data_IF_905855518138
#
_entry.id   IF_905855518138
#
_cell.length_a   1.000
_cell.length_b   1.000
_cell.length_c   1.000
_cell.angle_alpha   90.00
_cell.angle_beta   90.00
_cell.angle_gamma   90.00
#
_symmetry.space_group_name_H-M   'P 1'
#
loop_
_entity.id
_entity.type
_entity.pdbx_description
1 polymer ?
#
# COMPACT_ATOMS: atom_id res chain seq x y z
N UNK A 1 -6.80 -11.99 -4.15
CA UNK A 1 -8.05 -13.14 -3.22
C UNK A 1 -7.33 -14.03 -2.64
N UNK A 2 -6.44 -15.30 -3.35
CA UNK A 2 -5.61 -16.30 -2.22
C UNK A 2 -5.10 -15.94 -0.79
N UNK A 3 -4.66 -14.64 -1.41
CA UNK A 3 -3.74 -13.99 -0.12
C UNK A 3 -4.24 -13.38 0.97
N UNK A 4 -5.57 -12.82 0.82
CA UNK A 4 -6.36 -12.11 1.81
C UNK A 4 -7.04 -13.09 2.67
N UNK A 5 -7.81 -14.66 1.67
CA UNK A 5 -8.15 -15.75 2.32
C UNK A 5 -7.15 -16.47 3.28
N UNK A 6 -5.71 -16.69 2.85
CA UNK A 6 -4.58 -16.88 3.86
C UNK A 6 -4.78 -15.85 4.98
N UNK A 7 -5.13 -14.78 4.97
CA UNK A 7 -4.82 -13.91 6.16
C UNK A 7 -5.86 -14.06 6.81
N UNK A 8 -7.01 -14.07 6.75
CA UNK A 8 -8.72 -14.08 7.21
C UNK A 8 -8.44 -15.16 8.02
N UNK A 9 -8.16 -16.56 7.79
CA UNK A 9 -8.28 -17.90 7.80
C UNK A 9 -7.25 -18.13 8.82
N UNK A 10 -5.69 -18.02 8.94
CA UNK A 10 -4.92 -18.41 9.19
C UNK A 10 -4.77 -17.15 10.49
N UNK A 11 -4.28 -16.18 10.26
CA UNK A 11 -4.44 -15.00 11.11
C UNK A 11 -5.12 -14.64 11.94
N UNK A 12 -6.08 -14.63 11.66
CA UNK A 12 -7.41 -14.09 12.10
C UNK A 12 -8.66 -15.07 12.87
N UNK A 13 -8.72 -16.59 12.34
CA UNK A 13 -9.07 -17.08 13.02
C UNK A 13 -10.79 -17.47 12.66
N UNK A 14 -11.17 -16.90 11.67
CA UNK A 14 -12.95 -16.36 11.40
C UNK A 14 -12.94 -17.69 10.47
N UNK A 15 -13.92 -18.22 10.54
CA UNK A 15 -15.17 -19.48 9.53
C UNK A 15 -15.91 -18.42 9.06
N UNK A 16 -16.45 -18.12 7.80
CA UNK A 16 -17.46 -18.25 7.05
C UNK A 16 -17.88 -18.99 6.15
N UNK A 17 -18.97 -19.86 6.35
CA UNK A 17 -18.93 -20.88 5.82
C UNK A 17 -20.73 -20.51 5.04
N UNK A 18 -21.38 -19.74 5.50
CA UNK A 18 -23.03 -19.11 5.05
C UNK A 18 -22.36 -18.45 4.22
N UNK A 19 -21.45 -17.52 4.06
CA UNK A 19 -21.66 -16.17 3.10
C UNK A 19 -20.27 -16.73 2.14
N UNK A 20 -19.83 -17.60 2.27
CA UNK A 20 -18.60 -17.89 1.19
C UNK A 20 -19.14 -18.65 -0.08
N UNK A 21 -20.40 -19.39 -0.53
CA UNK A 21 -21.11 -20.09 -1.39
C UNK A 21 -21.69 -19.28 -2.38
N UNK A 22 -21.72 -17.67 -2.27
CA UNK A 22 -22.14 -17.13 -3.26
C UNK A 22 -20.35 -16.87 -4.29
N UNK A 23 -20.75 -16.08 -5.46
CA UNK A 23 -19.28 -16.06 -5.89
C UNK A 23 -18.34 -14.67 -5.45
N UNK A 24 -19.14 -14.09 -4.32
CA UNK A 24 -18.54 -12.64 -3.70
C UNK A 24 -18.59 -12.74 -2.03
N UNK A 25 -19.00 -14.01 -1.71
CA UNK A 25 -18.74 -14.24 -0.06
C UNK A 25 -17.60 -13.58 0.42
N UNK A 26 -16.00 -13.67 -0.02
CA UNK A 26 -15.55 -12.74 0.50
C UNK A 26 -14.85 -11.68 0.56
N UNK A 27 -15.71 -10.89 -0.43
CA UNK A 27 -15.82 -9.17 -0.79
C UNK A 27 -16.71 -8.86 -0.02
N UNK A 28 -18.02 -9.74 0.17
CA UNK A 28 -18.97 -8.98 1.14
C UNK A 28 -18.46 -9.08 2.63
N UNK A 29 -17.52 -10.19 3.00
CA UNK A 29 -17.21 -10.43 4.36
C UNK A 29 -16.13 -9.16 4.81
N UNK A 30 -15.14 -9.04 3.59
CA UNK A 30 -14.48 -7.73 3.50
C UNK A 30 -15.26 -6.60 4.35
N UNK A 31 -15.88 -5.98 3.27
CA UNK A 31 -16.84 -4.84 3.43
C UNK A 31 -18.01 -4.97 4.67
N UNK A 32 -18.33 -5.85 5.19
CA UNK A 32 -18.88 -6.01 6.24
C UNK A 32 -17.74 -5.84 7.81
N UNK A 33 -16.82 -6.69 7.71
CA UNK A 33 -15.52 -6.68 8.66
C UNK A 33 -15.23 -5.23 8.54
N UNK A 34 -15.49 -3.72 7.67
CA UNK A 34 -14.64 -3.00 8.11
C UNK A 34 -16.25 -1.91 8.68
N UNK A 35 -17.68 -2.69 8.37
CA UNK A 35 -18.71 -1.55 8.46
C UNK A 35 -19.04 -2.13 9.91
N UNK A 36 -18.93 -3.37 10.42
CA UNK A 36 -19.26 -4.11 12.10
C UNK A 36 -18.24 -5.00 11.78
N UNK A 37 -17.42 -5.10 12.69
CA UNK A 37 -16.30 -6.47 13.14
C UNK A 37 -16.77 -7.17 13.75
N UNK A 38 -16.13 -7.66 13.84
CA UNK A 38 -15.99 -9.14 14.56
C UNK A 38 -16.10 -8.88 15.81
N UNK A 39 -16.66 -9.37 16.84
CA UNK A 39 -16.51 -9.04 18.41
C UNK A 39 -15.62 -10.28 18.85
N UNK A 40 -14.18 -9.71 19.28
CA UNK A 40 -13.18 -10.71 20.21
C UNK A 40 -13.38 -12.29 20.36
N UNK A 41 -14.07 -12.09 21.35
CA UNK A 41 -14.93 -13.41 21.84
C UNK A 41 -15.78 -14.84 20.71
N UNK A 42 -16.10 -13.92 19.72
CA UNK A 42 -16.55 -14.40 18.50
C UNK A 42 -15.33 -14.79 17.48
N UNK A 43 -14.52 -14.39 17.60
CA UNK A 43 -12.93 -15.23 17.21
C UNK A 43 -12.91 -16.34 17.47
N UNK A 44 -12.36 -17.71 16.70
CA UNK A 44 -12.43 -19.05 17.29
C UNK A 44 -11.11 -19.01 17.80
N UNK A 45 -11.04 -19.80 19.25
CA UNK A 45 -10.10 -19.65 19.41
C UNK A 45 -8.73 -20.55 18.57
N UNK A 46 -7.31 -20.44 19.44
CA UNK A 46 -6.57 -21.24 18.54
C UNK A 46 -6.52 -22.31 18.83
N UNK A 47 -6.41 -22.60 19.86
CA UNK A 47 -6.62 -24.20 20.90
C UNK A 47 -7.70 -25.02 20.09
N UNK A 48 -8.41 -24.65 19.32
CA UNK A 48 -9.58 -25.60 18.45
C UNK A 48 -8.99 -26.16 16.71
N UNK A 49 -7.99 -25.18 16.48
CA UNK A 49 -7.22 -25.21 15.61
C UNK A 49 -6.61 -26.81 15.10
N UNK A 50 -7.58 -27.42 14.04
CA UNK A 50 -7.41 -28.71 13.62
C UNK A 50 -8.10 -29.80 14.51
N UNK A 51 -9.39 -29.13 15.43
CA UNK A 51 -9.75 -30.02 16.07
C UNK A 51 -11.26 -29.77 15.96
N UNK A 52 -12.15 -30.69 14.62
CA UNK A 52 -13.40 -30.13 14.12
C UNK A 52 -14.47 -30.66 14.94
N UNK A 53 -14.40 -31.46 16.09
CA UNK A 53 -15.40 -31.64 16.99
C UNK A 53 -15.79 -30.28 18.39
N UNK A 54 -14.01 -30.06 18.57
CA UNK A 54 -14.10 -28.43 19.29
C UNK A 54 -14.87 -27.52 18.75
N UNK A 55 -14.44 -27.08 17.42
CA UNK A 55 -15.13 -25.91 16.71
C UNK A 55 -16.50 -26.15 16.39
N UNK A 56 -17.09 -27.36 15.93
CA UNK A 56 -18.33 -27.67 15.73
C UNK A 56 -19.41 -27.24 17.13
N UNK A 57 -18.47 -27.99 18.49
CA UNK A 57 -19.37 -27.68 19.96
C UNK A 57 -19.20 -26.13 20.20
N UNK A 58 -18.09 -25.00 19.74
CA UNK A 58 -17.70 -23.61 20.02
C UNK A 58 -18.86 -23.11 19.23
N UNK A 59 -18.93 -22.96 18.48
CA UNK A 59 -19.77 -22.73 16.65
C UNK A 59 -21.67 -23.04 17.65
N UNK A 60 -21.81 -24.06 18.01
CA UNK A 60 -22.94 -24.15 18.65
C UNK A 60 -23.42 -23.60 19.94
N UNK A 61 -22.19 -23.23 20.81
CA UNK A 61 -22.83 -22.61 22.07
C UNK A 61 -22.97 -21.26 21.59
N UNK A 62 -21.93 -20.52 20.34
CA UNK A 62 -22.20 -19.18 19.89
C UNK A 62 -23.39 -18.50 19.11
N UNK A 63 -24.11 -19.85 18.93
CA UNK A 63 -24.81 -19.97 17.50
C UNK A 63 -25.81 -18.48 17.88
N UNK A 64 -26.43 -18.23 18.67
CA UNK A 64 -27.17 -17.27 18.65
C UNK A 64 -26.63 -15.83 18.62
N UNK A 65 -25.51 -15.35 19.18
CA UNK A 65 -24.53 -14.64 19.16
C UNK A 65 -23.92 -14.26 17.79
N UNK A 66 -23.69 -14.77 16.70
CA UNK A 66 -23.35 -14.94 15.30
C UNK A 66 -25.01 -15.03 14.55
N UNK A 67 -25.89 -15.45 14.84
CA UNK A 67 -26.91 -14.95 14.27
C UNK A 67 -27.38 -13.31 14.32
N UNK A 68 -27.19 -13.08 15.56
CA UNK A 68 -27.22 -11.53 15.77
C UNK A 68 -26.14 -10.50 15.33
N UNK A 69 -25.28 -11.33 14.98
CA UNK A 69 -24.06 -10.32 14.25
C UNK A 69 -24.04 -10.47 12.97
N UNK A 70 -25.30 -11.35 12.26
CA UNK A 70 -25.22 -11.40 11.31
C UNK A 70 -26.43 -10.45 10.60
N UNK A 71 -26.84 -10.63 11.39
CA UNK A 71 -28.42 -9.84 11.63
C UNK A 71 -28.06 -8.01 11.48
N UNK A 72 -26.85 -7.71 12.17
CA UNK A 72 -26.26 -6.34 12.31
C UNK A 72 -25.65 -6.32 11.27
N UNK A 73 -24.85 -6.93 10.48
CA UNK A 73 -24.41 -6.41 9.42
C UNK A 73 -24.94 -6.58 8.30
N UNK A 74 -26.33 -7.56 8.06
CA UNK A 74 -27.16 -7.42 6.85
C UNK A 74 -27.91 -5.75 6.89
N UNK A 75 -28.11 -5.54 8.42
CA UNK A 75 -28.75 -3.96 8.24
C UNK A 75 -28.18 -2.85 8.08
N UNK A 76 -27.09 -3.02 8.36
CA UNK A 76 -25.63 -2.25 8.14
C UNK A 76 -25.30 -1.95 6.60
N UNK A 77 -25.64 -3.34 6.13
CA UNK A 77 -24.94 -3.38 4.66
C UNK A 77 -25.94 -2.29 4.00
N UNK A 78 -27.01 -3.01 4.56
CA UNK A 78 -28.64 -2.71 3.51
C UNK A 78 -28.39 -0.78 3.54
N UNK A 79 -27.90 -0.28 4.57
CA UNK A 79 -28.32 1.26 5.18
C UNK A 79 -26.68 1.64 4.46
N UNK A 80 -25.54 1.16 4.13
CA UNK A 80 -24.34 1.42 3.41
C UNK A 80 -24.97 1.43 1.76
N UNK A 81 -25.68 0.54 1.37
CA UNK A 81 -25.85 0.19 0.21
C UNK A 81 -26.68 1.63 -0.13
N UNK A 82 -27.47 2.01 0.65
CA UNK A 82 -28.86 2.67 0.62
C UNK A 82 -27.88 3.91 0.04
N UNK A 83 -27.46 4.50 1.05
CA UNK A 83 -25.96 5.72 1.34
C UNK A 83 -25.29 6.06 0.13
N UNK A 84 -24.90 4.73 -0.24
CA UNK A 84 -23.82 4.73 -1.81
C UNK A 84 -24.74 5.03 -2.94
N UNK A 85 -26.06 4.70 -2.80
CA UNK A 85 -26.52 4.28 -4.37
C UNK A 85 -27.13 6.22 -4.65
N UNK A 86 -27.70 7.03 -2.98
CA UNK A 86 -28.07 8.04 -3.47
C UNK A 86 -26.78 8.83 -3.33
N UNK A 87 -25.95 8.57 -3.02
CA UNK A 87 -24.73 9.53 -3.02
C UNK A 87 -24.27 9.88 -4.91
N UNK A 88 -24.59 8.06 -5.02
CA UNK A 88 -23.53 8.04 -7.15
C UNK A 88 -24.80 8.77 -7.66
N UNK A 89 -26.14 8.94 -7.19
CA UNK A 89 -27.35 9.56 -8.13
C UNK A 89 -26.95 10.75 -8.06
N UNK A 90 -26.89 11.55 -6.75
CA UNK A 90 -26.69 13.22 -6.87
C UNK A 90 -25.37 13.62 -7.17
N UNK A 91 -24.58 12.61 -7.29
CA UNK A 91 -23.57 12.85 -8.31
C UNK A 91 -23.64 13.27 -9.81
N UNK A 92 -24.15 12.02 -9.96
CA UNK A 92 -24.56 11.84 -11.39
C UNK A 92 -25.40 12.97 -11.76
N UNK A 93 -26.14 13.19 -11.38
CA UNK A 93 -27.28 15.04 -11.66
C UNK A 93 -26.68 15.84 -11.34
N UNK A 94 -25.75 16.52 -10.52
CA UNK A 94 -25.08 17.63 -10.25
C UNK A 94 -24.32 17.54 -11.41
N UNK A 95 -23.49 16.19 -11.85
CA UNK A 95 -22.68 16.25 -13.13
C UNK A 95 -23.47 17.01 -14.79
N UNK A 96 -24.32 16.18 -14.50
CA UNK A 96 -25.26 16.28 -15.68
C UNK A 96 -26.14 17.66 -15.91
N UNK A 97 -26.34 18.29 -14.67
CA UNK A 97 -26.26 19.70 -14.65
C UNK A 97 -25.72 20.47 -14.74
N UNK A 98 -24.50 20.37 -14.75
CA UNK A 98 -23.07 21.17 -14.72
C UNK A 98 -23.05 21.66 -16.68
N UNK A 99 -22.99 20.72 -16.98
CA UNK A 99 -23.15 20.70 -18.66
C UNK A 99 -24.12 19.69 -19.19
N UNK A 100 -24.79 20.72 -19.98
CA UNK A 100 -25.92 20.32 -20.77
C UNK A 100 -25.76 18.77 -21.95
N UNK A 101 -24.25 19.29 -22.24
CA UNK A 101 -23.69 18.15 -23.50
C UNK A 101 -23.09 17.02 -22.93
N UNK A 102 -22.95 16.90 -21.64
CA UNK A 102 -22.41 15.55 -21.27
C UNK A 102 -22.98 14.06 -21.28
N UNK A 103 -22.84 13.05 -21.48
CA UNK A 103 -23.89 12.15 -21.79
C UNK A 103 -23.39 11.17 -19.80
N UNK A 104 -24.75 10.47 -19.34
CA UNK A 104 -24.83 9.81 -18.08
C UNK A 104 -23.73 8.87 -18.56
N UNK A 105 -22.99 8.32 -19.16
CA UNK A 105 -21.91 7.02 -19.30
C UNK A 105 -20.84 8.16 -18.83
N UNK A 106 -20.68 9.43 -19.18
CA UNK A 106 -19.08 10.14 -19.48
C UNK A 106 -19.08 10.88 -17.89
N UNK A 107 -20.19 11.13 -17.44
CA UNK A 107 -20.24 11.47 -16.04
C UNK A 107 -20.08 10.55 -15.34
N UNK A 108 -20.82 8.94 -15.33
CA UNK A 108 -20.44 8.44 -14.61
C UNK A 108 -18.72 7.37 -14.30
N UNK A 109 -18.12 8.05 -15.83
CA UNK A 109 -16.35 7.24 -16.34
C UNK A 109 -15.89 8.81 -15.47
N UNK A 110 -16.36 9.68 -15.38
CA UNK A 110 -15.44 11.28 -14.33
C UNK A 110 -15.71 10.94 -13.27
N UNK A 111 -17.07 10.50 -12.71
CA UNK A 111 -17.21 10.21 -11.49
C UNK A 111 -16.26 9.36 -10.95
N UNK A 112 -16.04 7.60 -11.54
CA UNK A 112 -15.33 7.15 -11.04
C UNK A 112 -13.39 7.08 -11.05
N UNK A 113 -13.70 8.01 -12.26
CA UNK A 113 -11.88 8.20 -12.44
C UNK A 113 -11.64 9.30 -11.33
N UNK A 114 -12.40 10.54 -10.48
CA UNK A 114 -12.48 10.80 -9.66
C UNK A 114 -12.40 10.69 -8.66
N UNK A 115 -13.16 8.83 -8.15
CA UNK A 115 -12.59 8.78 -7.02
C UNK A 115 -11.83 7.93 -6.78
N UNK A 116 -11.53 7.02 -8.26
CA UNK A 116 -10.07 6.38 -7.91
C UNK A 116 -9.07 7.46 -7.59
N UNK A 117 -8.63 8.48 -8.49
CA UNK A 117 -7.94 9.53 -8.07
C UNK A 117 -8.22 10.23 -6.74
N UNK A 118 -9.21 10.06 -6.31
CA UNK A 118 -9.20 10.70 -4.81
C UNK A 118 -9.32 9.20 -3.80
N UNK A 119 -9.20 8.18 -3.91
CA UNK A 119 -8.97 7.16 -3.09
C UNK A 119 -6.75 7.08 -3.09
N UNK A 120 -6.62 7.26 -4.00
CA UNK A 120 -5.02 7.06 -4.42
C UNK A 120 -4.56 8.91 -3.67
N UNK A 121 -5.17 9.61 -3.66
CA UNK A 121 -4.88 11.51 -3.11
C UNK A 121 -4.83 11.05 -1.63
N UNK A 122 -5.39 9.58 -0.37
CA UNK A 122 -5.11 8.79 0.45
C UNK A 122 -4.44 8.10 0.95
N UNK A 123 -3.92 7.92 0.03
CA UNK A 123 -2.39 6.65 0.16
C UNK A 123 -1.30 6.96 0.88
N UNK A 124 -0.58 7.00 1.73
CA UNK A 124 0.98 7.49 2.24
C UNK A 124 1.84 6.76 1.12
N UNK A 125 2.65 7.33 1.13
CA UNK A 125 4.34 6.85 0.96
C UNK A 125 4.57 5.22 1.77
N UNK A 126 3.79 5.22 3.08
CA UNK A 126 4.30 3.85 3.06
C UNK A 126 3.52 2.86 2.78
N UNK A 127 2.35 2.61 1.99
CA UNK A 127 1.36 2.07 1.22
C UNK A 127 2.41 1.90 0.02
N UNK A 128 3.35 2.53 -0.55
CA UNK A 128 4.01 2.25 -1.82
C UNK A 128 5.42 2.24 -1.46
N UNK A 129 6.01 2.56 -0.83
CA UNK A 129 7.86 2.18 -0.60
C UNK A 129 8.34 0.53 -0.77
N UNK A 130 9.07 0.69 -0.84
CA UNK A 130 9.57 -0.43 -1.14
C UNK A 130 11.35 -0.80 -0.28
N UNK A 131 11.76 -1.74 0.12
CA UNK A 131 12.80 -1.78 0.99
C UNK A 131 13.88 -1.25 0.29
N UNK A 132 14.50 -0.36 1.06
CA UNK A 132 16.06 0.28 0.60
C UNK A 132 16.96 -0.32 0.93
N UNK A 133 17.94 -1.17 -0.20
CA UNK A 133 19.43 -1.43 0.29
C UNK A 133 19.91 -0.55 1.05
N UNK A 134 20.85 -0.65 2.67
CA UNK A 134 21.80 0.27 3.13
C UNK A 134 23.10 -0.06 3.29
N UNK A 135 24.01 0.44 2.74
CA UNK A 135 25.66 0.96 3.02
C UNK A 135 26.15 1.79 4.10
N UNK A 136 27.27 1.10 4.51
CA UNK A 136 28.12 1.33 4.93
C UNK A 136 29.06 2.88 4.64
N UNK A 137 29.68 4.22 5.39
CA UNK A 137 30.44 4.88 4.10
C UNK A 137 31.60 4.85 3.72
N UNK A 138 32.39 3.71 4.79
CA UNK A 138 33.41 3.16 4.71
C UNK A 138 33.66 2.19 3.79
N UNK A 139 32.85 1.75 3.10
CA UNK A 139 32.46 0.12 2.42
C UNK A 139 33.13 1.25 0.93
N UNK A 140 33.67 0.08 -0.36
CA UNK A 140 33.88 0.72 -0.94
C UNK A 140 33.37 1.09 -2.29
N UNK A 141 33.59 2.09 -3.46
CA UNK A 141 32.83 2.22 -4.77
C UNK A 141 32.09 0.57 -5.41
N UNK A 142 33.40 -0.20 -5.44
CA UNK A 142 32.93 -1.36 -5.97
C UNK A 142 31.67 -2.08 -5.39
N UNK A 143 32.12 -2.39 -4.08
CA UNK A 143 31.06 -2.66 -3.21
C UNK A 143 29.40 -2.21 -3.61
N UNK A 144 29.46 -1.10 -3.68
CA UNK A 144 27.87 -0.51 -3.57
C UNK A 144 27.63 -0.75 -5.23
N UNK A 145 28.58 -0.65 -6.25
CA UNK A 145 28.04 -0.80 -7.27
C UNK A 145 27.94 -2.39 -8.12
N UNK A 146 28.43 -3.37 -7.34
CA UNK A 146 27.98 -4.74 -6.72
C UNK A 146 26.35 -4.94 -6.06
N UNK A 147 26.02 -3.86 -4.95
CA UNK A 147 25.07 -4.34 -4.87
C UNK A 147 23.57 -3.20 -5.78
N UNK A 148 24.10 -2.26 -6.39
CA UNK A 148 23.30 -1.45 -7.29
C UNK A 148 22.80 -2.57 -8.62
N UNK A 149 23.87 -3.28 -8.59
CA UNK A 149 23.92 -4.41 -9.97
C UNK A 149 22.59 -5.15 -9.52
N UNK A 150 22.77 -5.62 -8.49
CA UNK A 150 21.78 -6.77 -7.55
C UNK A 150 20.76 -6.17 -7.35
N UNK A 151 20.37 -4.59 -6.80
CA UNK A 151 19.00 -4.51 -6.39
C UNK A 151 18.14 -4.20 -7.59
N UNK A 152 16.74 -4.30 -7.34
CA UNK A 152 16.02 -3.73 -8.35
C UNK A 152 15.74 -1.98 -8.03
N UNK A 153 16.43 -1.24 -7.50
CA UNK A 153 16.59 -0.04 -7.22
C UNK A 153 17.65 0.39 -7.14
N UNK A 154 17.65 1.38 -8.39
CA UNK A 154 18.88 2.67 -8.55
C UNK A 154 19.39 3.30 -7.64
N UNK A 155 19.37 3.32 -6.76
CA UNK A 155 19.36 3.81 -5.26
C UNK A 155 20.13 2.72 -4.23
N UNK A 156 21.08 3.38 -3.29
CA UNK A 156 21.23 2.86 -1.76
C UNK A 156 21.31 3.82 -1.34
N UNK A 157 21.07 3.77 0.67
CA UNK A 157 20.92 4.37 1.45
C UNK A 157 22.37 4.10 1.79
N UNK A 158 22.94 5.53 2.23
CA UNK A 158 24.21 5.58 3.27
C UNK A 158 24.25 5.75 4.59
N UNK A 159 24.25 4.73 5.63
CA UNK A 159 24.09 4.87 7.06
C UNK A 159 25.02 4.66 7.84
N UNK A 160 24.86 5.68 8.30
CA UNK A 160 26.40 5.50 9.84
C UNK A 160 26.39 4.38 10.68
N UNK A 161 26.83 4.18 11.29
CA UNK A 161 27.33 3.28 12.33
C UNK A 161 25.95 3.27 13.88
N UNK A 162 25.39 4.48 13.42
CA UNK A 162 24.45 4.93 14.56
C UNK A 162 22.95 4.53 13.75
N UNK A 163 22.99 3.90 12.84
CA UNK A 163 22.06 3.48 12.28
C UNK A 163 21.28 4.76 11.49
N UNK A 164 21.74 5.90 11.27
CA UNK A 164 21.40 7.22 10.87
C UNK A 164 21.64 7.53 8.93
N UNK A 165 21.15 8.09 8.40
CA UNK A 165 20.60 8.07 7.08
C UNK A 165 22.11 9.51 6.87
N UNK A 166 23.25 9.26 6.36
CA UNK A 166 24.22 10.02 6.25
C UNK A 166 24.13 10.44 4.82
N UNK A 167 23.67 9.85 3.35
CA UNK A 167 24.04 10.00 2.14
C UNK A 167 22.92 9.14 1.52
N UNK A 168 23.12 9.78 -0.20
CA UNK A 168 22.67 8.89 -0.50
C UNK A 168 23.62 8.19 -1.99
N UNK A 169 23.49 7.15 -2.85
CA UNK A 169 24.20 6.70 -3.80
C UNK A 169 23.44 5.76 -4.68
N UNK A 170 24.02 6.28 -6.31
CA UNK A 170 23.18 5.66 -7.12
C UNK A 170 24.40 5.80 -8.15
N UNK A 171 23.40 4.97 -9.39
CA UNK A 171 24.28 4.39 -9.97
C UNK A 171 25.06 5.59 -10.89
N UNK A 172 24.09 6.72 -11.13
CA UNK A 172 24.85 8.02 -11.55
C UNK A 172 26.51 8.74 -10.50
N UNK A 173 26.29 8.24 -9.41
CA UNK A 173 27.60 8.77 -8.83
C UNK A 173 28.40 7.42 -8.86
N UNK A 174 28.22 6.92 -9.28
CA UNK A 174 29.19 5.18 -9.88
C UNK A 174 29.46 5.75 -10.86
N UNK A 175 29.01 5.91 -11.64
CA UNK A 175 29.38 6.94 -13.41
C UNK A 175 30.50 7.48 -13.43
N UNK A 176 29.85 8.83 -12.53
CA UNK A 176 30.50 9.94 -12.48
C UNK A 176 32.13 9.81 -11.69
N UNK A 177 32.27 8.87 -10.55
CA UNK A 177 33.21 8.61 -9.88
C UNK A 177 34.28 7.60 -11.29
N UNK A 178 33.71 6.87 -11.97
CA UNK A 178 34.56 6.22 -12.77
C UNK A 178 34.86 7.16 -14.01
N UNK A 179 34.62 8.05 -14.37
CA UNK A 179 35.26 9.14 -15.46
C UNK A 179 36.22 10.23 -14.83
N UNK A 180 35.98 10.01 -13.43
CA UNK A 180 37.26 10.89 -12.93
C UNK A 180 38.59 10.13 -12.10
N UNK A 181 38.68 8.80 -12.60
CA UNK A 181 39.47 7.59 -12.73
C UNK A 181 39.90 7.47 -10.64
N UNK A 182 38.64 7.83 -10.60
CA UNK A 182 38.64 7.37 -9.10
C UNK A 182 38.49 5.81 -8.89
N UNK A 183 39.52 5.33 -8.15
CA UNK A 183 39.65 4.01 -7.94
C UNK A 183 38.32 3.64 -7.45
N UNK A 184 38.24 2.35 -7.29
CA UNK A 184 37.03 0.89 -7.51
C UNK A 184 37.03 0.64 -5.59
N UNK A 185 38.29 1.20 -5.34
CA UNK A 185 38.31 0.57 -3.50
C UNK A 185 38.16 2.33 -2.45
N UNK A 186 38.05 3.12 -4.00
CA UNK A 186 37.73 4.51 -2.62
C UNK A 186 36.29 4.24 -1.81
N UNK A 187 36.63 5.02 -0.62
CA UNK A 187 35.08 4.82 0.49
C UNK A 187 34.44 5.42 -0.91
N UNK A 188 32.93 5.04 -0.08
CA UNK A 188 31.49 5.55 -0.71
C UNK A 188 31.02 6.83 -0.20
N UNK A 189 31.76 7.29 1.18
CA UNK A 189 31.65 8.32 1.81
C UNK A 189 32.23 9.76 0.59
N UNK A 190 33.45 9.63 -0.31
CA UNK A 190 34.04 10.27 -1.04
C UNK A 190 32.82 10.79 -2.30
N UNK A 191 31.98 9.75 -2.51
CA UNK A 191 31.45 9.83 -3.52
C UNK A 191 29.46 10.52 -3.30
N UNK A 192 29.62 9.67 -2.60
CA UNK A 192 27.75 10.12 -2.00
C UNK A 192 27.49 11.18 -2.17
N UNK A 193 26.29 11.54 -2.04
CA UNK A 193 25.53 12.74 -2.09
C UNK A 193 25.02 13.03 -0.63
N UNK A 194 25.61 13.62 -0.15
CA UNK A 194 24.90 14.61 1.17
C UNK A 194 23.64 15.48 1.14
N UNK A 195 23.35 16.22 0.55
CA UNK A 195 22.14 16.92 0.63
C UNK A 195 21.16 15.90 0.18
N UNK A 196 20.10 15.16 0.87
CA UNK A 196 19.24 14.24 0.59
C UNK A 196 17.88 14.71 0.94
N UNK A 197 17.58 14.32 -0.36
CA UNK A 197 15.95 14.58 -0.05
C UNK A 197 14.68 13.35 0.43
N UNK A 198 14.07 14.02 1.01
CA UNK A 198 13.41 12.54 1.72
C UNK A 198 11.79 12.50 2.26
N UNK A 199 11.32 11.76 1.92
CA UNK A 199 10.21 11.03 2.28
C UNK A 199 9.60 10.52 3.53
N UNK A 200 8.29 11.18 4.61
CA UNK A 200 8.36 10.61 5.66
C UNK A 200 7.19 9.56 5.02
N UNK A 201 6.90 8.29 6.33
CA UNK A 201 6.04 7.26 5.28
C UNK A 201 4.29 7.72 5.22
N UNK A 202 4.43 8.84 6.47
CA UNK A 202 2.78 9.40 6.66
C UNK A 202 2.90 10.47 5.29
N UNK A 203 3.76 11.08 4.66
CA UNK A 203 3.82 11.83 3.62
C UNK A 203 2.56 11.12 2.24
N UNK A 204 1.88 12.53 1.84
CA UNK A 204 1.02 12.00 0.85
C UNK A 204 1.78 11.42 -0.36
N UNK A 205 1.38 10.37 -1.40
CA UNK A 205 2.44 10.17 -2.29
C UNK A 205 1.96 10.87 -3.84
N UNK A 206 1.08 11.97 -3.74
CA UNK A 206 1.13 13.19 -4.93
C UNK A 206 2.15 14.16 -4.28
N UNK A 207 2.11 14.10 -2.76
CA UNK A 207 3.19 15.26 -2.26
C UNK A 207 4.83 14.35 -2.32
N UNK A 208 4.96 13.32 -2.38
CA UNK A 208 6.30 13.08 -2.64
C UNK A 208 6.60 12.85 -3.94
N UNK A 209 5.48 12.63 -5.12
CA UNK A 209 5.99 12.85 -6.61
C UNK A 209 5.82 14.15 -6.95
N UNK A 210 5.40 15.43 -5.72
CA UNK A 210 5.67 16.76 -6.60
C UNK A 210 7.13 16.77 -5.92
N UNK A 211 7.49 16.28 -5.02
CA UNK A 211 8.78 16.19 -3.93
C UNK A 211 10.22 16.03 -5.59
N UNK A 212 10.00 14.74 -6.09
CA UNK A 212 10.78 14.10 -7.02
C UNK A 212 10.72 14.82 -8.41
N UNK A 213 9.67 16.08 -8.73
CA UNK A 213 9.80 16.37 -9.78
C UNK A 213 10.27 18.20 -9.49
N UNK A 214 9.97 18.49 -8.60
CA UNK A 214 10.91 19.71 -8.17
C UNK A 214 12.23 19.62 -7.87
N UNK A 215 12.87 18.31 -7.48
CA UNK A 215 13.88 18.40 -7.43
C UNK A 215 14.86 17.55 -8.46
N UNK A 216 14.45 17.70 -9.04
CA UNK A 216 14.60 16.53 -10.71
C UNK A 216 15.19 15.54 -10.19
N UNK A 217 15.04 14.63 -9.42
CA UNK A 217 15.27 13.02 -8.96
C UNK A 217 14.51 12.07 -9.26
N UNK A 218 14.74 11.16 -9.52
CA UNK A 218 13.95 9.98 -9.61
C UNK A 218 13.65 8.71 -8.79
N UNK A 219 14.47 8.88 -7.62
CA UNK A 219 13.91 8.47 -6.29
C UNK A 219 14.43 9.30 -5.01
N UNK A 220 13.75 8.79 -4.09
CA UNK A 220 14.02 9.61 -2.86
C UNK A 220 13.79 8.39 -1.58
N UNK A 221 14.82 7.97 -0.62
CA UNK A 221 14.60 7.40 0.17
C UNK A 221 13.43 8.10 1.48
N UNK A 222 12.74 6.69 2.52
CA UNK A 222 11.73 7.02 3.15
C UNK A 222 12.15 7.15 4.46
N UNK A 223 12.45 8.25 5.37
CA UNK A 223 12.85 7.94 6.43
C UNK A 223 12.19 8.44 7.75
N UNK A 224 11.90 8.19 8.73
CA UNK A 224 11.21 8.66 10.00
C UNK A 224 12.11 8.40 11.29
N UNK A 225 12.29 9.34 12.09
CA UNK A 225 13.21 9.59 12.94
C UNK A 225 14.43 9.52 12.87
N UNK A 226 15.14 9.88 11.48
CA UNK A 226 16.55 9.12 10.84
C UNK A 226 16.75 8.20 10.80
N UNK A 227 15.72 7.41 10.49
CA UNK A 227 16.02 5.85 10.12
C UNK A 227 15.55 5.37 8.87
N UNK A 228 16.36 4.93 8.42
CA UNK A 228 16.07 4.52 6.81
C UNK A 228 14.59 3.35 6.83
N UNK A 229 13.65 3.95 6.45
CA UNK A 229 12.46 2.72 6.45
C UNK A 229 11.99 2.19 4.73
N UNK A 230 12.80 2.91 3.72
CA UNK A 230 12.49 2.58 1.85
C UNK A 230 12.48 3.11 1.03
N UNK A 231 12.40 3.00 0.16
CA UNK A 231 12.17 4.17 -0.90
C UNK A 231 11.08 4.37 -1.71
N UNK A 232 11.24 5.43 -2.22
CA UNK A 232 9.90 5.44 -3.31
C UNK A 232 10.75 6.13 -4.50
N UNK A 233 10.49 6.14 -5.70
CA UNK A 233 10.98 6.27 -7.12
C UNK A 233 9.56 6.40 -7.83
N UNK A 234 10.21 7.26 -9.27
CA UNK A 234 8.92 7.36 -9.75
C UNK A 234 8.25 6.13 -11.15
N UNK A 235 9.47 4.91 -10.70
CA UNK A 235 8.68 3.97 -10.98
C UNK A 235 7.92 3.01 -9.96
N UNK A 236 8.11 2.84 -9.10
CA UNK A 236 7.53 2.69 -7.95
C UNK A 236 6.15 3.18 -8.26
N UNK A 237 6.23 4.19 -8.11
CA UNK A 237 4.89 5.65 -8.71
C UNK A 237 3.93 4.74 -9.96
N UNK A 238 4.85 4.54 -10.51
CA UNK A 238 4.42 3.96 -12.15
C UNK A 238 3.89 2.81 -11.69
N UNK A 239 4.17 1.83 -10.97
CA UNK A 239 3.94 0.36 -10.88
C UNK A 239 2.90 0.17 -10.11
N UNK A 240 2.77 1.04 -9.10
CA UNK A 240 1.85 0.33 -7.98
C UNK A 240 0.60 1.34 -8.39
N UNK A 241 0.62 2.54 -9.19
CA UNK A 241 -0.31 3.49 -9.26
C UNK A 241 -1.14 3.12 -10.40
N UNK A 242 -0.27 3.71 -11.39
CA UNK A 242 -1.09 3.40 -12.65
C UNK A 242 -1.43 2.39 -12.99
N UNK A 243 -0.67 1.09 -12.80
CA UNK A 243 -0.71 -0.50 -13.07
C UNK A 243 -2.39 -1.25 -12.57
N UNK A 244 -2.59 -0.05 -11.15
CA UNK A 244 -3.75 0.09 -10.41
C UNK A 244 -4.96 0.33 -11.86
N UNK A 245 -4.92 1.61 -11.97
CA UNK A 245 -5.60 2.48 -12.90
C UNK A 245 -6.19 1.79 -13.61
N UNK A 246 -4.90 0.47 -14.91
CA UNK A 246 -5.42 0.19 -15.94
C UNK A 246 -6.33 -1.15 -15.05
N UNK A 247 -5.67 -2.02 -14.24
CA UNK A 247 -6.89 -3.02 -14.01
C UNK A 247 -7.95 -2.42 -13.24
N UNK A 248 -8.33 -1.31 -13.27
CA UNK A 248 -9.73 -0.83 -12.81
C UNK A 248 -10.62 -0.57 -13.91
N UNK A 249 -9.78 -0.46 -15.01
CA UNK A 249 -10.51 -0.39 -16.73
C UNK A 249 -10.84 -1.15 -17.14
N UNK A 250 -10.46 -2.74 -16.64
CA UNK A 250 -10.72 -3.97 -17.26
C UNK A 250 -11.97 -5.27 -16.87
#
# INVERSE_FOLDING_TARGET
RMRMERAVYWQRGTVIASDFLVNSGGVIFAAQEQSVQTPSHLCTPDRFRGNREAVEQWLGEHRDEFNRLAARRLQAGISQRDAVIRRNMKELVDSLVADPDLLPIEAAEQISIRRIASSEAFRCVADIMEPLQAISPARSVRDAAQILIADPHEMLAVVSVAGVLVGVVTDWDIAKASATACAADVPVAEIMSREIITARPDDNVIDALRKLETHEISAMPVVDDGAVLGVVSTDILAHKTLYRLLQAQA
#
